data_IF_522754474404
#
_entry.id   IF_522754474404
#
_cell.length_a   1.000
_cell.length_b   1.000
_cell.length_c   1.000
_cell.angle_alpha   90.00
_cell.angle_beta   90.00
_cell.angle_gamma   90.00
#
_symmetry.space_group_name_H-M   'P 1'
#
loop_
_entity.id
_entity.type
_entity.pdbx_description
1 polymer ?
#
# COMPACT_ATOMS: atom_id res chain seq x y z
N UNK A 1 20.99 -22.01 53.71
CA UNK A 1 21.61 -20.58 53.17
C UNK A 1 22.79 -21.04 51.71
N UNK A 2 22.30 -20.12 50.69
CA UNK A 2 23.19 -20.46 49.40
C UNK A 2 22.61 -19.22 48.51
N UNK A 3 23.25 -17.97 48.04
CA UNK A 3 22.98 -16.93 47.56
C UNK A 3 23.35 -17.23 46.01
N UNK A 4 22.46 -17.30 45.25
CA UNK A 4 23.06 -17.45 43.53
C UNK A 4 22.55 -16.28 43.28
N UNK A 5 23.89 -15.59 42.30
CA UNK A 5 23.77 -14.15 42.25
C UNK A 5 23.07 -14.16 40.50
N UNK A 6 21.70 -12.76 40.51
CA UNK A 6 21.06 -12.08 39.69
C UNK A 6 22.47 -11.70 38.55
N UNK A 7 22.97 -12.72 37.55
CA UNK A 7 23.46 -12.11 36.41
C UNK A 7 23.09 -12.06 35.17
N UNK A 8 23.01 -10.59 34.71
CA UNK A 8 22.24 -10.28 33.30
C UNK A 8 22.72 -10.98 32.01
N UNK A 9 22.18 -11.27 31.44
CA UNK A 9 22.55 -10.91 29.60
C UNK A 9 21.16 -11.36 29.27
N UNK A 10 20.45 -9.91 28.81
CA UNK A 10 19.40 -9.38 28.46
C UNK A 10 20.25 -9.87 26.94
N UNK A 11 19.62 -11.26 26.24
CA UNK A 11 19.84 -11.52 24.93
C UNK A 11 18.22 -11.22 24.37
N UNK A 12 18.04 -9.41 24.41
CA UNK A 12 16.83 -9.05 23.70
C UNK A 12 18.09 -8.52 22.63
N UNK A 13 18.13 -9.83 21.48
CA UNK A 13 18.89 -9.04 20.08
C UNK A 13 18.58 -10.10 19.05
N UNK A 14 18.27 -9.25 17.81
CA UNK A 14 17.91 -9.40 16.60
C UNK A 14 16.56 -10.65 16.41
N UNK A 15 15.46 -10.10 16.38
CA UNK A 15 14.37 -10.56 15.57
C UNK A 15 13.72 -8.97 15.50
N UNK A 16 14.32 -7.76 15.21
CA UNK A 16 13.92 -6.75 14.69
C UNK A 16 13.63 -6.75 12.72
N UNK A 17 12.90 -7.34 13.04
CA UNK A 17 12.20 -7.23 11.43
C UNK A 17 12.00 -5.93 11.03
N UNK A 18 12.77 -5.21 10.98
CA UNK A 18 12.32 -4.02 10.16
C UNK A 18 11.39 -4.00 9.26
N UNK A 19 10.50 -3.82 9.61
CA UNK A 19 9.19 -3.60 8.58
C UNK A 19 9.60 -2.93 7.48
N UNK A 20 9.77 -3.30 6.50
CA UNK A 20 9.92 -3.24 4.99
C UNK A 20 8.86 -2.03 5.07
N UNK A 21 8.82 -0.49 5.09
CA UNK A 21 8.03 0.58 5.52
C UNK A 21 7.14 0.26 3.90
N UNK A 22 5.68 0.39 4.12
CA UNK A 22 5.51 0.22 2.69
C UNK A 22 5.03 1.33 2.87
N UNK A 23 5.08 1.89 1.91
CA UNK A 23 4.62 3.40 1.48
C UNK A 23 3.53 3.72 0.93
N UNK A 24 2.62 3.70 2.10
CA UNK A 24 0.88 3.66 1.53
C UNK A 24 0.92 5.36 0.72
N UNK A 25 0.68 5.51 -0.10
CA UNK A 25 0.67 6.62 -1.20
C UNK A 25 -1.06 7.20 -1.46
N UNK A 26 -1.81 8.21 -1.09
CA UNK A 26 -3.03 8.59 -1.71
C UNK A 26 -2.89 9.54 -2.88
N UNK A 27 -3.14 9.08 -4.27
CA UNK A 27 -2.59 9.33 -5.29
C UNK A 27 -3.39 10.67 -6.00
N UNK A 28 -4.76 9.73 -5.57
CA UNK A 28 -6.27 10.97 -6.21
C UNK A 28 -6.83 10.84 -4.94
N UNK A 29 -7.49 12.13 -4.27
CA UNK A 29 -8.86 12.10 -3.58
C UNK A 29 -9.44 13.23 -3.96
N UNK A 30 -10.64 12.59 -4.33
CA UNK A 30 -12.07 13.59 -5.10
C UNK A 30 -11.27 14.94 -5.80
N UNK A 31 -10.22 14.24 -6.58
CA UNK A 31 -10.11 15.59 -7.71
C UNK A 31 -8.55 16.62 -7.40
N UNK A 32 -7.82 16.19 -5.86
CA UNK A 32 -6.60 16.56 -5.72
C UNK A 32 -6.00 15.42 -6.08
N UNK A 33 -4.77 15.89 -6.40
CA UNK A 33 -3.51 15.12 -7.35
C UNK A 33 -2.98 15.02 -5.58
N UNK A 34 -2.31 13.91 -5.75
CA UNK A 34 -1.08 13.71 -4.52
C UNK A 34 -0.01 13.57 -5.10
N UNK A 35 1.49 14.10 -5.30
CA UNK A 35 2.43 13.14 -5.42
C UNK A 35 2.33 12.14 -5.43
N UNK A 36 2.32 10.89 -6.10
CA UNK A 36 2.71 9.53 -5.75
C UNK A 36 3.93 9.43 -4.95
N UNK A 37 4.19 9.47 -3.44
CA UNK A 37 4.87 10.17 -3.06
C UNK A 37 6.21 8.84 -3.10
N UNK A 38 7.32 8.93 -3.55
CA UNK A 38 8.20 8.01 -3.73
C UNK A 38 8.67 8.35 -2.09
N UNK A 39 8.79 7.07 -1.16
CA UNK A 39 9.50 6.94 0.21
C UNK A 39 10.83 7.61 -0.51
N UNK A 40 11.26 8.45 0.60
CA UNK A 40 12.44 9.40 0.16
C UNK A 40 13.77 8.68 -0.37
N UNK A 41 13.80 9.02 -1.44
CA UNK A 41 14.87 8.23 -2.86
C UNK A 41 14.72 6.40 -2.70
N UNK A 42 13.81 6.34 -3.25
CA UNK A 42 13.72 4.69 -3.64
C UNK A 42 14.98 3.78 -3.72
N UNK A 43 15.89 2.99 -2.93
CA UNK A 43 16.88 2.30 -2.81
C UNK A 43 16.41 1.58 -3.79
N UNK A 44 17.22 1.18 -5.45
CA UNK A 44 17.07 -0.20 -5.92
C UNK A 44 16.98 -0.84 -5.03
N UNK A 45 15.49 -1.96 -4.87
CA UNK A 45 15.71 -3.87 -4.36
C UNK A 45 14.85 -3.22 -2.72
N UNK A 46 14.67 -1.57 -2.34
CA UNK A 46 13.92 -1.67 -1.42
C UNK A 46 12.21 -1.11 -1.97
N UNK A 47 12.35 -0.12 -3.26
CA UNK A 47 11.17 -0.01 -3.49
C UNK A 47 10.59 -0.24 -4.71
N UNK A 48 9.88 -0.46 -5.44
CA UNK A 48 9.17 -0.59 -6.94
C UNK A 48 9.26 0.60 -7.30
N UNK A 49 9.25 1.21 -6.72
CA UNK A 49 8.85 2.45 -7.74
C UNK A 49 9.77 3.68 -7.15
N UNK A 50 10.71 3.55 -8.33
CA UNK A 50 11.60 4.56 -8.43
C UNK A 50 11.76 6.23 -8.93
N UNK A 51 10.49 6.25 -8.77
CA UNK A 51 9.98 7.73 -9.79
C UNK A 51 8.74 8.35 -9.32
N UNK A 52 8.76 9.59 -8.61
CA UNK A 52 7.40 9.75 -8.25
C UNK A 52 6.66 10.38 -9.63
N UNK A 53 5.01 9.64 -9.51
CA UNK A 53 4.07 10.25 -10.58
C UNK A 53 3.60 11.60 -10.19
N UNK A 54 3.10 12.48 -11.33
CA UNK A 54 2.23 13.40 -10.83
C UNK A 54 1.36 13.06 -12.00
N UNK A 55 0.04 12.32 -11.61
CA UNK A 55 -1.00 12.33 -12.05
C UNK A 55 -2.06 13.24 -12.11
N UNK A 56 -2.93 13.57 -12.83
CA UNK A 56 -3.91 14.72 -12.72
C UNK A 56 -5.40 13.47 -12.71
N UNK A 57 -5.63 14.12 -11.82
CA UNK A 57 -6.68 13.52 -10.79
C UNK A 57 -8.08 14.23 -11.14
N UNK A 58 -9.18 13.29 -11.96
CA UNK A 58 -10.43 14.09 -11.37
C UNK A 58 -11.05 13.86 -10.27
N UNK A 59 -11.85 15.14 -10.36
CA UNK A 59 -13.07 15.26 -9.08
C UNK A 59 -13.57 14.13 -8.50
N UNK A 60 -13.94 12.92 -9.87
CA UNK A 60 -14.20 11.24 -9.36
C UNK A 60 -13.48 10.63 -9.26
N UNK A 61 -12.46 10.65 -8.86
CA UNK A 61 -11.23 9.29 -9.12
C UNK A 61 -10.51 9.42 -7.93
N UNK A 62 -10.85 8.53 -7.23
CA UNK A 62 -9.51 7.76 -6.20
C UNK A 62 -8.75 6.64 -6.34
N UNK A 63 -7.83 6.76 -5.92
CA UNK A 63 -6.57 6.53 -6.38
C UNK A 63 -5.28 5.97 -5.09
N UNK A 64 -5.25 4.71 -4.65
CA UNK A 64 -4.06 4.25 -3.98
C UNK A 64 -3.14 3.62 -4.46
N UNK A 65 -2.03 3.95 -3.91
CA UNK A 65 -0.67 3.03 -4.25
C UNK A 65 -0.25 2.60 -2.99
N UNK A 66 1.09 2.16 -2.85
CA UNK A 66 1.55 1.34 -2.03
C UNK A 66 3.01 0.05 -2.58
N UNK A 67 4.19 0.34 -2.15
CA UNK A 67 5.17 -0.03 -2.43
C UNK A 67 4.97 -1.86 -1.56
N UNK A 68 4.85 -2.80 -2.42
CA UNK A 68 4.78 -4.43 -1.45
C UNK A 68 6.20 -4.36 -0.57
N UNK A 69 6.51 -5.46 -0.32
CA UNK A 69 7.50 -6.10 0.63
C UNK A 69 8.50 -5.74 0.06
N UNK A 70 9.36 -5.37 0.81
CA UNK A 70 10.92 -4.42 0.46
C UNK A 70 10.88 -4.22 -1.46
N UNK A 71 9.38 -3.67 -1.68
CA UNK A 71 9.50 -3.04 -3.37
C UNK A 71 9.41 -4.02 -4.25
N UNK A 72 9.68 -5.19 -3.62
CA UNK A 72 9.29 -6.43 -4.58
C UNK A 72 7.90 -6.15 -5.64
N UNK A 73 7.06 -5.29 -5.26
CA UNK A 73 6.07 -5.10 -6.32
C UNK A 73 5.30 -3.73 -5.76
N UNK A 74 4.72 -3.15 -6.84
CA UNK A 74 3.55 -2.12 -6.47
C UNK A 74 2.01 -2.56 -6.73
N UNK A 75 1.17 -1.88 -5.15
CA UNK A 75 -0.32 -2.61 -5.76
C UNK A 75 -0.98 -1.01 -5.74
N UNK A 76 -1.93 -0.99 -6.16
CA UNK A 76 -2.78 -0.05 -6.29
C UNK A 76 -4.20 -0.31 -6.38
N UNK A 77 -4.78 0.43 -5.96
CA UNK A 77 -6.48 0.35 -5.60
C UNK A 77 -6.92 1.82 -6.30
N UNK A 78 -8.29 1.85 -6.77
CA UNK A 78 -9.26 3.01 -7.66
C UNK A 78 -10.59 2.33 -7.62
N UNK A 79 -10.96 3.50 -7.64
CA UNK A 79 -12.34 3.36 -8.15
C UNK A 79 -12.72 5.52 -8.30
N UNK A 80 -14.35 5.34 -8.72
CA UNK A 80 -14.58 6.37 -8.92
C UNK A 80 -15.93 6.89 -7.75
N UNK A 81 -16.18 7.95 -6.87
CA UNK A 81 -17.48 8.20 -6.64
C UNK A 81 -18.80 8.84 -7.05
N UNK A 82 -17.91 8.48 -8.24
CA UNK A 82 -20.03 8.34 -9.26
C UNK A 82 -19.88 6.80 -9.81
N UNK A 83 -18.93 5.51 -9.36
CA UNK A 83 -18.76 4.10 -9.60
C UNK A 83 -19.65 3.29 -8.78
N UNK A 84 -19.78 2.16 -9.19
CA UNK A 84 -20.23 1.02 -8.37
C UNK A 84 -19.50 0.03 -7.83
N UNK A 85 -18.37 0.03 -8.63
CA UNK A 85 -16.55 -1.16 -7.70
C UNK A 85 -15.74 0.00 -7.74
N UNK A 86 -14.77 -0.96 -7.01
CA UNK A 86 -13.18 -0.46 -6.80
C UNK A 86 -12.82 -1.46 -7.51
N UNK A 87 -11.62 -1.12 -8.14
CA UNK A 87 -10.45 -1.92 -8.96
C UNK A 87 -9.36 -2.33 -8.09
N UNK A 88 -8.68 -3.26 -8.00
CA UNK A 88 -7.27 -3.36 -7.29
C UNK A 88 -6.50 -4.05 -8.71
N UNK A 89 -4.97 -3.74 -8.32
CA UNK A 89 -3.99 -4.40 -9.48
C UNK A 89 -2.49 -4.25 -9.00
N UNK A 90 -2.06 -5.29 -9.74
CA UNK A 90 -0.70 -5.16 -8.90
C UNK A 90 0.44 -5.66 -9.87
N UNK A 91 1.71 -5.17 -9.67
CA UNK A 91 2.76 -5.43 -10.54
C UNK A 91 3.90 -6.67 -10.67
N UNK A 92 2.78 -7.67 -9.33
CA UNK A 92 3.48 -9.02 -9.86
C UNK A 92 2.59 -10.06 -10.03
N UNK A 93 1.83 -9.95 -11.24
CA UNK A 93 1.14 -10.42 -12.39
C UNK A 93 0.46 -10.53 -12.03
N UNK A 94 -0.26 -9.51 -11.12
CA UNK A 94 -1.93 -9.08 -10.85
C UNK A 94 -2.60 -8.40 -12.12
N UNK A 95 -3.45 -8.58 -13.09
CA UNK A 95 -4.13 -7.77 -13.79
C UNK A 95 -5.02 -7.11 -12.86
N UNK A 96 -5.67 -5.87 -13.50
CA UNK A 96 -6.98 -4.87 -13.01
C UNK A 96 -8.05 -5.86 -13.02
N UNK A 97 -8.58 -5.80 -12.11
CA UNK A 97 -9.96 -6.50 -11.61
C UNK A 97 -10.91 -5.80 -10.80
N UNK A 98 -12.32 -6.00 -10.96
CA UNK A 98 -13.14 -5.76 -9.49
C UNK A 98 -12.88 -5.92 -8.60
N UNK A 99 -12.35 -5.86 -7.74
CA UNK A 99 -12.13 -6.34 -5.91
C UNK A 99 -13.33 -6.02 -5.17
N UNK A 100 -14.30 -5.40 -5.64
CA UNK A 100 -15.70 -5.34 -4.68
C UNK A 100 -16.60 -4.28 -5.02
N UNK A 101 -17.92 -4.32 -4.96
CA UNK A 101 -18.73 -3.07 -4.90
C UNK A 101 -18.51 -2.07 -3.51
N UNK A 102 -19.35 -1.10 -4.36
CA UNK A 102 -18.81 0.11 -2.87
C UNK A 102 -20.40 -0.21 -2.23
N UNK A 103 -19.67 0.35 -1.00
CA UNK A 103 -20.91 0.29 -0.04
C UNK A 103 -22.16 1.27 0.00
N UNK A 104 -21.48 2.53 -0.86
CA UNK A 104 -23.00 3.55 -0.49
C UNK A 104 -23.18 3.61 -1.85
N UNK A 105 -24.71 3.62 -2.04
CA UNK A 105 -25.24 3.52 -2.91
C UNK A 105 -25.52 5.17 -3.76
N UNK A 106 -24.47 5.41 -4.70
CA UNK A 106 -24.50 6.40 -5.75
C UNK A 106 -22.99 6.75 -5.75
N UNK A 107 -22.31 5.86 -5.43
CA UNK A 107 -20.57 6.07 -5.01
C UNK A 107 -19.92 5.34 -4.21
N UNK A 108 -18.69 5.47 -4.96
CA UNK A 108 -17.29 5.03 -3.74
C UNK A 108 -16.76 5.79 -2.98
N UNK A 109 -15.99 5.74 -2.09
CA UNK A 109 -15.49 6.46 -1.60
C UNK A 109 -13.79 6.46 -1.30
N UNK A 110 -13.35 7.16 -0.76
CA UNK A 110 -11.58 7.30 -1.05
C UNK A 110 -10.90 6.01 0.33
N UNK A 111 -12.26 5.18 0.84
CA UNK A 111 -11.74 4.23 2.29
C UNK A 111 -11.93 3.21 1.05
N UNK A 112 -12.93 2.92 -0.48
CA UNK A 112 -12.88 1.68 -1.25
C UNK A 112 -11.68 1.47 -1.81
N UNK A 113 -11.45 2.71 -2.15
CA UNK A 113 -9.66 2.52 -3.00
C UNK A 113 -8.58 1.87 -2.00
N UNK A 114 -8.23 2.08 -1.03
CA UNK A 114 -7.66 1.82 0.06
C UNK A 114 -7.61 0.37 0.65
N UNK A 115 -8.73 0.08 0.83
CA UNK A 115 -9.44 -1.42 0.41
C UNK A 115 -8.73 -2.28 -0.21
N UNK A 116 -9.54 -1.81 -1.75
CA UNK A 116 -8.82 -2.05 -3.56
C UNK A 116 -7.42 -2.70 -3.35
N UNK A 117 -6.66 -1.30 -2.53
CA UNK A 117 -5.26 -1.32 -3.43
C UNK A 117 -4.44 -2.37 -1.77
N UNK A 118 -5.16 -2.75 -0.59
CA UNK A 118 -5.10 -3.66 0.32
C UNK A 118 -5.21 -5.07 -0.08
N UNK A 119 -5.93 -5.04 -0.84
CA UNK A 119 -6.79 -6.71 -1.89
C UNK A 119 -5.37 -7.06 -2.73
N UNK A 120 -5.16 -5.97 -3.20
CA UNK A 120 -4.37 -6.17 -4.37
C UNK A 120 -2.90 -6.58 -4.09
N UNK A 121 -2.52 -6.01 -3.11
CA UNK A 121 -1.45 -5.63 -2.18
C UNK A 121 -1.10 -7.10 -1.38
N UNK A 122 -2.05 -8.02 -0.79
CA UNK A 122 -2.54 -9.37 -0.49
C UNK A 122 -2.01 -10.35 -1.76
N UNK A 123 -2.75 -9.84 -2.57
CA UNK A 123 -2.83 -11.13 -4.11
C UNK A 123 -1.15 -10.93 -4.03
N UNK A 124 -0.85 -10.10 -4.33
CA UNK A 124 0.81 -9.65 -4.99
C UNK A 124 1.67 -10.84 -4.33
N UNK A 125 1.41 -10.83 -2.86
CA UNK A 125 2.40 -11.53 -2.25
C UNK A 125 1.82 -13.23 -2.14
N UNK A 126 1.08 -13.79 -2.94
CA UNK A 126 1.11 -14.76 -3.33
C UNK A 126 1.14 -15.42 -4.29
N UNK A 127 1.45 -14.35 -5.82
CA UNK A 127 1.64 -14.47 -7.08
C UNK A 127 3.32 -15.46 -7.69
#
# INVERSE_FOLDING_TARGET
>A
MKKILVASTLVAGLFASVGAFAADTVICAGGAAGPGVVPASGTAGTHFMLTPIAPKCSANTNVAGTDGTSGAWYAVGSNSVKGKNSFGGNTNGGSVAITAACAVPGGCTAAESVTARGVANTAAATS
#
